data_IF_672289967376
#
_entry.id   IF_672289967376
#
_cell.length_a   1.000
_cell.length_b   1.000
_cell.length_c   1.000
_cell.angle_alpha   90.00
_cell.angle_beta   90.00
_cell.angle_gamma   90.00
#
_symmetry.space_group_name_H-M   'P 1'
#
loop_
_entity.id
_entity.type
_entity.pdbx_description
1 polymer ?
#
# COMPACT_ATOMS: atom_id res chain seq x y z
N UNK A 1 3.09 3.16 16.78
CA UNK A 1 2.86 2.67 15.47
C UNK A 1 3.63 3.68 14.69
N UNK A 2 4.14 3.25 13.38
CA UNK A 2 4.47 3.97 12.39
C UNK A 2 3.31 4.76 11.44
N UNK A 3 3.39 6.16 11.64
CA UNK A 3 2.22 7.07 10.88
C UNK A 3 2.42 6.59 9.18
N UNK A 4 3.58 6.32 8.99
CA UNK A 4 3.80 5.91 7.46
C UNK A 4 4.87 4.62 7.30
N UNK A 5 4.38 4.05 6.05
CA UNK A 5 5.37 2.84 5.66
C UNK A 5 6.53 3.09 4.43
N UNK A 6 7.51 2.80 4.31
CA UNK A 6 7.95 2.59 2.91
C UNK A 6 8.42 1.45 2.21
N UNK A 7 8.06 1.35 1.22
CA UNK A 7 8.30 -0.25 0.22
C UNK A 7 9.68 -0.28 0.24
N UNK A 8 9.94 -1.24 0.21
CA UNK A 8 11.37 -2.04 0.46
C UNK A 8 11.81 -2.62 -0.81
N UNK A 9 11.01 -2.41 -1.93
CA UNK A 9 11.14 -3.02 -3.56
C UNK A 9 9.94 -2.46 -4.82
N UNK A 10 10.21 -2.25 -5.88
CA UNK A 10 9.14 -1.78 -6.56
C UNK A 10 7.77 -3.39 -6.26
N UNK A 11 7.05 -2.81 -6.70
CA UNK A 11 5.53 -3.73 -6.00
C UNK A 11 4.51 -3.03 -7.04
N UNK A 12 3.93 -3.91 -7.98
CA UNK A 12 2.47 -3.42 -8.57
C UNK A 12 1.31 -3.63 -7.43
N UNK A 13 1.15 -3.01 -7.53
CA UNK A 13 -0.96 -2.74 -6.66
C UNK A 13 -1.59 -3.17 -7.36
N UNK A 14 -2.83 -3.94 -7.27
CA UNK A 14 -3.87 -4.02 -7.94
C UNK A 14 -5.11 -3.08 -7.30
N UNK A 15 -5.69 -2.40 -7.46
CA UNK A 15 -7.15 -1.27 -7.19
C UNK A 15 -7.83 -1.86 -7.33
N UNK A 16 -9.05 -1.90 -7.04
CA UNK A 16 -10.33 -2.37 -7.80
C UNK A 16 -11.71 -1.32 -6.62
N UNK A 17 -11.74 -0.13 -7.42
CA UNK A 17 -12.56 0.81 -6.41
C UNK A 17 -14.13 0.12 -6.23
N UNK A 18 -14.92 -0.64 -6.88
CA UNK A 18 -15.82 -1.15 -6.90
C UNK A 18 -15.83 -2.78 -7.32
N UNK A 19 -16.90 -3.93 -6.69
CA UNK A 19 -17.22 -4.93 -7.18
C UNK A 19 -17.74 -5.27 -8.65
N UNK A 20 -17.17 -5.38 -9.66
CA UNK A 20 -17.18 -6.01 -11.44
C UNK A 20 -16.78 -4.66 -11.99
N UNK A 21 -15.94 -3.67 -11.35
CA UNK A 21 -14.67 -2.70 -12.31
C UNK A 21 -13.79 -3.78 -12.79
N UNK A 22 -13.37 -2.67 -13.32
CA UNK A 22 -11.86 -3.13 -13.79
C UNK A 22 -11.10 -3.03 -12.96
N UNK A 23 -10.31 -3.87 -12.64
CA UNK A 23 -9.43 -3.78 -11.90
C UNK A 23 -8.24 -2.66 -12.61
N UNK A 24 -7.16 -1.66 -12.09
CA UNK A 24 -6.25 -0.70 -12.51
C UNK A 24 -4.82 -1.26 -11.33
N UNK A 25 -4.04 -1.56 -12.44
CA UNK A 25 -2.76 -2.08 -11.84
C UNK A 25 -1.92 -0.91 -11.58
N UNK A 26 -1.24 -0.53 -10.38
CA UNK A 26 -0.58 1.15 -10.33
C UNK A 26 1.11 0.19 -9.93
N UNK A 27 1.80 0.69 -10.03
CA UNK A 27 2.79 0.11 -10.09
C UNK A 27 3.84 1.46 -9.07
N UNK A 28 4.18 1.10 -8.04
CA UNK A 28 5.16 1.78 -7.11
C UNK A 28 6.36 1.17 -7.01
N UNK A 29 7.65 2.45 -6.87
CA UNK A 29 8.66 2.33 -6.59
C UNK A 29 9.05 1.69 -5.41
N UNK A 30 10.32 0.98 -4.74
CA UNK A 30 11.29 1.59 -3.44
C UNK A 30 11.25 2.57 -3.35
N UNK A 31 11.11 2.77 -1.98
CA UNK A 31 11.31 3.74 -1.89
C UNK A 31 9.92 4.82 -1.80
N UNK A 32 8.50 4.42 -2.23
CA UNK A 32 7.29 5.16 -2.12
C UNK A 32 7.29 4.99 -0.49
N UNK A 33 6.65 5.84 -0.13
CA UNK A 33 5.65 6.37 1.33
C UNK A 33 4.04 6.07 1.13
N UNK A 34 3.83 5.23 2.26
CA UNK A 34 1.99 5.58 2.34
C UNK A 34 1.65 5.97 4.07
N UNK A 35 0.90 6.14 4.08
CA UNK A 35 -0.05 6.60 5.52
C UNK A 35 -0.20 5.75 5.95
N UNK A 36 -0.08 4.66 6.95
CA UNK A 36 -0.79 3.93 7.35
C UNK A 36 -2.22 4.48 8.00
N UNK A 37 -2.79 4.08 7.82
CA UNK A 37 -4.29 3.85 8.53
C UNK A 37 -4.36 2.96 9.94
N UNK A 38 -4.21 1.65 9.07
CA UNK A 38 -4.72 0.74 9.92
C UNK A 38 -3.64 -0.71 9.92
N UNK A 39 -3.41 -0.99 10.74
CA UNK A 39 -2.36 -2.02 11.03
C UNK A 39 -3.05 -3.24 11.88
N UNK A 40 -2.67 -4.66 10.67
CA UNK A 40 -2.97 -5.97 10.89
C UNK A 40 -1.90 -6.68 11.34
N UNK A 41 -2.17 -7.61 11.61
CA UNK A 41 -1.35 -9.14 11.84
C UNK A 41 -0.09 -9.69 10.53
N UNK A 42 -0.42 -9.14 9.18
CA UNK A 42 0.10 -9.35 8.29
C UNK A 42 0.34 -8.44 7.48
N UNK A 43 -0.37 -7.58 7.51
CA UNK A 43 -0.08 -6.50 6.20
C UNK A 43 -0.72 -5.05 7.44
N UNK A 44 -0.51 -3.64 6.38
CA UNK A 44 -0.95 -2.40 6.75
C UNK A 44 -2.07 -2.21 5.54
N UNK A 45 -2.97 -1.86 6.30
CA UNK A 45 -3.90 -0.76 4.99
C UNK A 45 -2.98 0.77 5.12
N UNK A 46 -2.58 1.16 4.17
CA UNK A 46 -1.95 2.52 3.47
C UNK A 46 -2.48 2.79 3.25
N UNK A 47 -2.48 4.40 2.62
CA UNK A 47 -3.25 5.06 1.86
C UNK A 47 -2.04 5.79 0.63
N UNK A 48 -1.99 5.46 -0.37
CA UNK A 48 -1.12 6.56 -1.41
C UNK A 48 -0.99 8.17 -1.72
N UNK A 49 -0.23 8.48 -2.27
CA UNK A 49 -0.35 9.94 -2.33
C UNK A 49 -1.67 10.20 -2.71
N UNK A 50 -2.21 9.57 -4.16
CA UNK A 50 -3.05 9.80 -4.89
C UNK A 50 -4.28 9.45 -4.28
N UNK A 51 -4.16 9.05 -3.00
CA UNK A 51 -5.23 8.97 -1.83
C UNK A 51 -6.13 7.41 -1.81
N UNK A 52 -5.45 6.77 -2.63
CA UNK A 52 -6.26 5.47 -2.96
C UNK A 52 -5.73 4.22 -1.55
N UNK A 53 -6.15 3.20 -1.16
CA UNK A 53 -5.80 2.82 -0.36
C UNK A 53 -5.63 1.02 -0.18
N UNK A 54 -4.40 0.80 0.01
CA UNK A 54 -4.13 -0.69 -0.39
C UNK A 54 -3.07 -1.48 0.58
N UNK A 55 -3.31 -2.59 0.42
CA UNK A 55 -3.24 -3.46 1.55
C UNK A 55 -1.58 -3.90 1.37
N UNK A 56 -0.77 -3.21 1.77
CA UNK A 56 0.90 -2.91 2.24
C UNK A 56 1.26 -4.60 3.20
N UNK A 57 1.74 -5.49 2.49
CA UNK A 57 2.54 -6.99 3.30
C UNK A 57 3.73 -6.10 3.95
N UNK A 58 3.72 -6.96 5.27
CA UNK A 58 4.52 -6.54 5.89
C UNK A 58 5.96 -6.84 5.59
N UNK A 59 5.98 -7.50 4.65
CA UNK A 59 7.28 -8.27 4.50
C UNK A 59 7.65 -7.37 2.76
N UNK A 60 6.96 -6.44 2.54
CA UNK A 60 7.02 -5.75 1.52
C UNK A 60 7.62 -4.23 1.90
N UNK A 61 7.33 -4.43 2.98
CA UNK A 61 7.06 -2.81 3.10
C UNK A 61 7.87 -2.79 4.94
N UNK A 62 8.33 -1.49 5.05
CA UNK A 62 8.87 -1.38 6.55
C UNK A 62 8.24 0.41 7.35
N UNK A 63 8.38 0.00 8.52
CA UNK A 63 7.63 1.32 9.10
C UNK A 63 8.65 2.58 8.73
N UNK A 64 8.27 3.79 8.43
CA UNK A 64 9.37 4.78 8.05
C UNK A 64 9.49 5.76 9.14
#
# INVERSE_FOLDING_TARGET
>A
MADTIKLKRSVTYKHQANLGEDVSEEQFSAGDEFTVLQEWESAWLAKSGDGKLYNVKKDEAEPA
#
